data_IF_181972640166
#
_entry.id   IF_181972640166
#
_cell.length_a   1.000
_cell.length_b   1.000
_cell.length_c   1.000
_cell.angle_alpha   90.00
_cell.angle_beta   90.00
_cell.angle_gamma   90.00
#
_symmetry.space_group_name_H-M   'P 1'
#
loop_
_entity.id
_entity.type
_entity.pdbx_description
1 polymer ?
#
# COMPACT_ATOMS: atom_id res chain seq x y z
N UNK A 1 -34.44 3.85 9.09
CA UNK A 1 -33.66 4.29 10.39
C UNK A 1 -32.54 3.91 10.91
N UNK A 2 -32.04 2.47 10.86
CA UNK A 2 -30.95 1.80 11.24
C UNK A 2 -29.27 2.54 11.05
N UNK A 3 -29.32 3.25 10.41
CA UNK A 3 -27.84 3.83 10.44
C UNK A 3 -27.66 4.94 11.29
N UNK A 4 -27.77 4.85 12.39
CA UNK A 4 -27.55 6.01 13.70
C UNK A 4 -28.09 5.66 15.01
N UNK A 5 -27.06 4.61 15.40
CA UNK A 5 -27.07 4.44 17.01
C UNK A 5 -25.93 4.07 17.72
N UNK A 6 -24.46 4.25 16.83
CA UNK A 6 -23.55 3.45 17.59
C UNK A 6 -22.22 4.72 17.15
N UNK A 7 -22.39 5.25 18.20
CA UNK A 7 -20.81 6.51 17.73
C UNK A 7 -19.51 6.27 18.54
N UNK A 8 -19.55 5.16 18.72
CA UNK A 8 -17.89 4.08 19.15
C UNK A 8 -17.30 3.44 17.96
N UNK A 9 -18.45 2.74 16.40
CA UNK A 9 -18.22 2.38 15.83
C UNK A 9 -17.70 3.09 14.57
N UNK A 10 -16.78 3.16 14.10
CA UNK A 10 -16.04 4.28 13.19
C UNK A 10 -16.74 3.73 11.50
N UNK A 11 -16.93 2.85 11.34
CA UNK A 11 -17.52 2.71 9.89
C UNK A 11 -18.97 3.12 10.02
N UNK A 12 -20.25 2.52 10.98
CA UNK A 12 -21.22 3.35 11.19
C UNK A 12 -21.54 4.51 11.26
N UNK A 13 -20.05 5.58 12.10
CA UNK A 13 -20.49 7.20 12.01
C UNK A 13 -19.73 7.12 10.70
N UNK A 14 -18.50 7.02 10.21
CA UNK A 14 -18.28 6.93 8.62
C UNK A 14 -20.05 6.89 7.65
N UNK A 15 -20.82 5.92 7.59
CA UNK A 15 -21.63 5.10 6.44
C UNK A 15 -22.43 7.00 6.90
N UNK A 16 -22.53 6.93 8.01
CA UNK A 16 -23.80 8.81 8.32
C UNK A 16 -23.14 9.53 7.72
N UNK A 17 -21.58 9.57 7.37
CA UNK A 17 -21.05 10.91 6.83
C UNK A 17 -20.11 10.14 5.99
N UNK A 18 -20.44 10.21 4.42
CA UNK A 18 -19.84 9.89 3.33
C UNK A 18 -18.65 10.69 2.70
N UNK A 19 -18.23 11.86 3.35
CA UNK A 19 -17.12 12.71 3.28
C UNK A 19 -15.75 12.21 4.54
N UNK A 20 -15.87 11.69 5.38
CA UNK A 20 -15.15 10.78 5.86
C UNK A 20 -14.39 9.56 5.32
N UNK A 21 -15.13 8.88 4.50
CA UNK A 21 -14.98 7.76 3.61
C UNK A 21 -13.70 8.60 2.60
N UNK A 22 -14.19 9.26 1.85
CA UNK A 22 -13.87 10.74 0.81
C UNK A 22 -12.43 10.90 1.76
N UNK A 23 -12.36 11.44 2.71
CA UNK A 23 -10.99 12.05 3.34
C UNK A 23 -10.26 10.72 3.81
N UNK A 24 -10.64 9.67 4.01
CA UNK A 24 -10.08 8.65 3.98
C UNK A 24 -9.37 7.68 3.33
N UNK A 25 -9.90 7.96 2.19
CA UNK A 25 -8.80 7.45 1.04
C UNK A 25 -8.00 8.15 0.31
N UNK A 26 -8.19 9.56 0.42
CA UNK A 26 -7.18 10.76 -0.28
C UNK A 26 -6.04 10.20 0.91
N UNK A 27 -6.26 10.13 2.42
CA UNK A 27 -5.04 10.07 3.28
C UNK A 27 -4.80 8.60 2.74
N UNK A 28 -5.11 7.88 2.85
CA UNK A 28 -4.36 6.37 2.39
C UNK A 28 -3.97 6.36 1.23
N UNK A 29 -4.35 6.82 0.00
CA UNK A 29 -3.55 7.13 -0.72
C UNK A 29 -2.06 7.88 -0.92
N UNK A 30 -2.05 9.06 0.20
CA UNK A 30 -0.79 9.74 0.00
C UNK A 30 0.21 8.89 1.06
N UNK A 31 -0.08 8.15 2.00
CA UNK A 31 0.22 6.86 2.78
C UNK A 31 0.47 6.14 1.93
N UNK A 32 0.06 5.75 0.61
CA UNK A 32 0.86 4.51 -0.29
C UNK A 32 1.93 5.13 -0.60
N UNK A 33 1.53 6.51 -1.38
CA UNK A 33 2.64 7.20 -2.25
C UNK A 33 4.50 7.57 -1.35
N UNK A 34 3.74 8.09 -0.14
CA UNK A 34 5.03 7.87 0.76
C UNK A 34 5.28 6.45 0.99
N UNK A 35 4.88 5.40 1.49
CA UNK A 35 5.31 3.76 1.48
C UNK A 35 6.02 3.76 -0.39
N UNK A 36 5.60 3.94 -1.08
CA UNK A 36 6.32 3.62 -2.43
C UNK A 36 7.85 4.52 -2.65
N UNK A 37 7.75 5.39 -1.98
CA UNK A 37 8.37 6.38 -2.37
C UNK A 37 9.82 6.03 -1.22
N UNK A 38 9.59 5.43 0.09
CA UNK A 38 10.20 5.26 0.61
C UNK A 38 10.73 3.63 0.36
N UNK A 39 10.16 2.97 -0.52
CA UNK A 39 11.12 1.98 -1.39
C UNK A 39 12.34 2.14 -2.06
N UNK A 40 11.95 3.22 -3.13
CA UNK A 40 13.03 3.20 -3.35
C UNK A 40 13.96 4.44 -2.57
N UNK A 41 13.87 5.03 -2.04
CA UNK A 41 14.77 5.63 -1.08
C UNK A 41 15.56 4.69 -0.57
N UNK A 42 15.11 3.48 0.12
CA UNK A 42 15.93 2.53 0.70
C UNK A 42 16.63 2.09 -0.31
N UNK A 43 16.70 2.43 -1.70
CA UNK A 43 17.44 1.24 -2.57
C UNK A 43 19.20 1.99 -2.24
N UNK A 44 18.93 3.35 -2.11
CA UNK A 44 20.04 4.03 -1.68
C UNK A 44 20.76 4.33 -3.04
N UNK A 45 20.30 4.71 -4.58
CA UNK A 45 20.94 4.69 -5.41
C UNK A 45 20.68 5.99 -6.20
N UNK A 46 21.66 6.41 -7.16
CA UNK A 46 21.76 7.80 -7.76
C UNK A 46 20.05 8.05 -9.02
N UNK A 47 20.00 6.43 -9.46
CA UNK A 47 18.77 6.51 -10.45
C UNK A 47 17.55 5.91 -9.59
N UNK A 48 17.48 5.36 -7.93
CA UNK A 48 16.68 5.28 -7.52
C UNK A 48 15.54 6.46 -6.87
N UNK A 49 16.64 7.41 -6.20
CA UNK A 49 16.53 8.96 -5.99
C UNK A 49 15.28 9.89 -6.62
N UNK A 50 15.17 10.03 -7.87
CA UNK A 50 14.48 10.63 -9.07
C UNK A 50 13.07 10.14 -8.57
N UNK A 51 13.38 8.56 -8.66
CA UNK A 51 11.91 8.11 -8.63
C UNK A 51 11.12 8.38 -7.34
N UNK A 52 11.87 8.13 -6.48
CA UNK A 52 11.58 8.75 -4.87
C UNK A 52 10.80 10.13 -4.80
N UNK A 53 11.96 10.61 -5.13
CA UNK A 53 11.24 12.35 -5.27
C UNK A 53 10.10 12.55 -5.91
N UNK A 54 9.90 11.81 -7.07
CA UNK A 54 8.28 11.92 -8.02
C UNK A 54 6.88 11.27 -7.13
N UNK A 55 7.19 10.30 -6.44
CA UNK A 55 6.23 9.84 -5.39
C UNK A 55 6.18 10.98 -4.29
N UNK A 56 7.66 11.75 -3.76
CA UNK A 56 6.70 12.24 -2.74
C UNK A 56 6.22 13.69 -3.19
N UNK A 57 6.91 13.81 -4.50
CA UNK A 57 6.42 15.42 -4.66
C UNK A 57 4.57 14.81 -5.43
N UNK A 58 4.30 14.03 -5.66
CA UNK A 58 2.69 13.51 -6.11
C UNK A 58 2.21 12.91 -4.73
N UNK A 59 2.46 12.73 -3.84
CA UNK A 59 1.97 12.79 -2.50
C UNK A 59 1.61 13.94 -2.13
N UNK A 60 2.96 15.52 -2.37
CA UNK A 60 2.71 16.27 -2.15
C UNK A 60 1.49 17.47 -2.52
N UNK A 61 1.31 16.86 -3.69
CA UNK A 61 0.25 17.88 -4.33
C UNK A 61 -0.87 17.11 -3.81
N UNK A 62 -1.15 15.85 -3.65
CA UNK A 62 -2.60 15.43 -3.21
C UNK A 62 -3.14 15.54 -1.53
N UNK A 63 -2.01 16.11 -0.97
CA UNK A 63 -1.53 16.73 0.41
C UNK A 63 -2.08 18.42 0.28
N UNK A 64 -2.16 18.82 -0.45
CA UNK A 64 -2.16 20.52 -1.25
C UNK A 64 -1.32 21.56 -0.23
N UNK A 65 -1.31 22.79 -0.02
CA UNK A 65 -0.41 23.74 0.63
C UNK A 65 -0.87 23.28 2.37
N UNK A 66 0.55 23.47 2.49
CA UNK A 66 0.26 23.35 3.89
C UNK A 66 -0.47 24.20 4.93
N UNK A 67 -1.94 23.97 6.23
CA UNK A 67 -2.73 24.97 6.90
C UNK A 67 -1.84 25.66 7.33
N UNK A 68 -2.11 27.12 7.24
CA UNK A 68 -1.68 28.26 7.64
C UNK A 68 -1.26 28.19 9.35
N UNK A 69 -0.12 28.35 10.17
CA UNK A 69 0.05 28.47 11.53
C UNK A 69 -1.22 29.24 11.98
N UNK A 70 -2.21 29.13 12.62
CA UNK A 70 -3.16 29.75 13.06
C UNK A 70 -2.59 30.34 14.67
N UNK A 71 -2.01 31.81 14.52
CA UNK A 71 -1.68 32.33 15.45
C UNK A 71 -2.36 31.83 16.70
N UNK A 72 -1.45 32.21 18.00
CA UNK A 72 -2.65 32.05 19.24
C UNK A 72 -3.64 32.71 19.50
N UNK A 73 -4.69 32.58 19.52
CA UNK A 73 -5.68 33.09 19.63
C UNK A 73 -6.00 33.94 21.08
N UNK A 74 -5.11 35.29 21.42
CA UNK A 74 -5.28 35.48 22.32
C UNK A 74 -4.80 34.61 23.68
N UNK A 75 -4.71 35.78 24.65
CA UNK A 75 -5.14 34.95 26.37
C UNK A 75 -6.53 34.98 26.78
N UNK A 76 -7.23 33.33 27.16
CA UNK A 76 -7.82 33.19 27.17
C UNK A 76 -8.39 33.27 28.74
N UNK A 77 -9.13 33.85 29.15
CA UNK A 77 -9.98 34.35 30.31
C UNK A 77 -10.21 32.33 31.25
N UNK A 78 -9.06 32.28 32.11
CA UNK A 78 -9.70 31.03 32.65
C UNK A 78 -11.07 30.92 33.12
N UNK A 79 -11.95 30.11 33.09
CA UNK A 79 -13.01 29.62 33.27
C UNK A 79 -13.63 28.52 34.45
N UNK A 80 -14.23 28.78 35.43
CA UNK A 80 -14.76 27.36 36.04
C UNK A 80 -15.78 26.65 35.00
N UNK A 81 -15.81 25.67 35.65
CA UNK A 81 -16.24 24.61 34.61
C UNK A 81 -17.79 24.37 34.88
N UNK A 82 -18.20 25.23 36.24
CA UNK A 82 -20.06 25.51 36.14
C UNK A 82 -20.30 26.99 35.65
N UNK A 83 -19.54 27.71 34.87
CA UNK A 83 -19.36 28.91 33.95
C UNK A 83 -19.29 28.45 32.48
N UNK A 84 -18.84 26.94 32.25
CA UNK A 84 -18.87 26.79 30.81
C UNK A 84 -19.80 25.70 30.82
N UNK A 85 -20.75 24.64 31.59
CA UNK A 85 -21.37 23.79 31.75
C UNK A 85 -23.30 24.91 30.79
N UNK A 86 -22.83 25.93 31.68
CA UNK A 86 -24.16 26.59 31.18
C UNK A 86 -24.50 27.18 29.62
N UNK A 87 -23.19 27.61 28.80
CA UNK A 87 -22.89 27.77 27.65
C UNK A 87 -22.72 26.71 26.72
N UNK A 88 -21.88 25.78 27.09
CA UNK A 88 -21.43 24.76 25.98
C UNK A 88 -21.82 23.03 26.34
N UNK A 89 -23.79 23.45 26.67
CA UNK A 89 -24.73 22.30 26.65
C UNK A 89 -25.27 22.72 25.13
N UNK A 90 -25.19 23.27 24.30
CA UNK A 90 -25.31 23.78 23.43
C UNK A 90 -24.21 23.32 22.10
N UNK A 91 -23.10 22.27 22.38
CA UNK A 91 -22.28 21.99 21.61
C UNK A 91 -22.36 20.54 20.73
N UNK A 92 -23.48 20.40 21.01
CA UNK A 92 -23.97 18.85 20.68
C UNK A 92 -24.92 18.94 19.16
N UNK A 93 -24.88 19.42 18.45
CA UNK A 93 -26.11 19.47 17.18
C UNK A 93 -25.35 20.54 15.95
N UNK A 94 -24.22 20.92 16.35
CA UNK A 94 -23.77 22.29 15.26
C UNK A 94 -22.61 22.07 14.32
N UNK A 95 -21.72 21.05 14.90
CA UNK A 95 -20.41 20.93 14.33
C UNK A 95 -20.16 19.89 13.20
N UNK A 96 -20.66 19.88 11.98
CA UNK A 96 -20.66 18.32 10.88
C UNK A 96 -19.09 18.85 10.04
N UNK A 97 -17.94 18.96 10.98
CA UNK A 97 -16.87 18.46 10.09
C UNK A 97 -16.50 19.55 9.05
N UNK A 98 -16.70 20.69 8.55
CA UNK A 98 -16.68 21.46 7.76
C UNK A 98 -16.91 22.86 8.68
N UNK A 99 -15.99 23.88 9.47
CA UNK A 99 -16.82 24.89 9.43
C UNK A 99 -16.85 25.35 8.49
N UNK A 100 -18.43 25.50 7.80
CA UNK A 100 -19.13 26.30 7.02
C UNK A 100 -18.89 27.65 8.03
N UNK A 101 -17.96 28.19 8.05
CA UNK A 101 -18.15 30.07 8.82
C UNK A 101 -19.38 30.36 8.03
N UNK A 102 -20.38 30.82 8.49
CA UNK A 102 -21.35 31.30 8.67
C UNK A 102 -20.34 33.05 8.71
N UNK A 103 -20.84 33.61 7.04
CA UNK A 103 -19.90 34.78 7.06
C UNK A 103 -20.88 35.61 8.08
N UNK A 104 -20.16 35.88 9.50
CA UNK A 104 -20.72 36.98 10.32
C UNK A 104 -20.69 37.94 9.32
N UNK A 105 -21.71 39.06 9.70
CA UNK A 105 -22.03 40.26 9.67
C UNK A 105 -20.71 41.42 9.83
N UNK A 106 -19.73 41.74 8.76
CA UNK A 106 -18.81 42.61 10.07
C UNK A 106 -19.56 43.67 10.60
N UNK A 107 -19.79 43.42 12.27
CA UNK A 107 -19.47 44.46 13.04
C UNK A 107 -18.44 45.50 12.95
N UNK A 108 -18.21 46.53 12.65
CA UNK A 108 -16.60 47.40 12.68
C UNK A 108 -16.92 47.42 14.14
N UNK A 109 -15.70 46.72 14.30
CA UNK A 109 -14.82 47.00 15.72
C UNK A 109 -12.94 47.22 15.11
N UNK A 110 -12.76 47.91 16.04
CA UNK A 110 -11.46 48.75 15.59
C UNK A 110 -10.61 48.30 14.76
N UNK A 111 -9.69 49.22 14.10
CA UNK A 111 -8.93 49.12 12.89
C UNK A 111 -7.64 48.53 14.15
N UNK A 112 -7.38 47.12 14.20
CA UNK A 112 -5.79 47.29 14.48
C UNK A 112 -4.84 48.83 13.45
N UNK A 113 -4.08 48.82 14.75
CA UNK A 113 -2.84 49.89 14.09
C UNK A 113 -1.65 49.39 13.09
N UNK A 114 -1.88 48.21 12.83
CA UNK A 114 -0.83 47.58 11.81
C UNK A 114 -1.51 47.13 10.25
N UNK A 115 -2.12 47.68 10.34
CA UNK A 115 -2.76 47.13 8.63
C UNK A 115 -2.86 46.05 8.06
N UNK A 116 -2.41 45.10 8.83
CA UNK A 116 -2.51 43.73 8.37
C UNK A 116 -4.02 43.03 7.50
N UNK A 117 -4.21 42.37 6.75
CA UNK A 117 -5.11 41.94 5.85
C UNK A 117 -5.85 40.68 6.72
N UNK A 118 -6.58 40.47 7.64
CA UNK A 118 -7.42 39.92 8.48
C UNK A 118 -8.57 39.13 7.30
N UNK A 119 -7.88 37.67 6.75
CA UNK A 119 -8.63 37.04 5.93
C UNK A 119 -9.89 36.58 6.14
N UNK A 120 -9.91 36.76 7.49
CA UNK A 120 -11.48 35.77 7.82
C UNK A 120 -11.03 35.68 9.41
N UNK A 121 -12.39 35.54 10.10
CA UNK A 121 -12.15 35.38 11.77
C UNK A 121 -13.05 34.15 12.10
N UNK A 122 -12.52 33.40 13.02
CA UNK A 122 -12.73 31.96 13.39
C UNK A 122 -13.37 32.28 15.62
N UNK A 123 -14.91 32.23 14.98
CA UNK A 123 -15.63 31.92 16.10
C UNK A 123 -15.26 30.64 16.97
N UNK A 124 -14.21 30.30 17.97
CA UNK A 124 -14.39 29.01 18.43
C UNK A 124 -15.38 29.09 19.40
N UNK A 125 -15.83 28.03 20.50
CA UNK A 125 -16.31 27.75 21.29
C UNK A 125 -14.67 27.96 22.72
N UNK A 126 -14.92 27.96 23.76
CA UNK A 126 -13.95 28.35 24.56
C UNK A 126 -12.65 26.83 24.15
N UNK A 127 -13.28 25.73 23.76
CA UNK A 127 -12.37 25.28 23.23
C UNK A 127 -12.00 25.18 21.84
N UNK A 128 -10.92 25.37 21.20
CA UNK A 128 -10.86 24.90 20.00
C UNK A 128 -10.47 23.50 19.25
N UNK A 129 -10.78 23.56 18.53
CA UNK A 129 -10.99 21.92 17.58
C UNK A 129 -9.55 22.06 16.98
N UNK A 130 -8.94 20.66 17.49
CA UNK A 130 -7.39 20.63 16.82
C UNK A 130 -7.71 20.26 15.43
N UNK A 131 -6.47 20.32 14.68
CA UNK A 131 -5.68 19.30 13.45
C UNK A 131 -5.67 17.91 13.57
N UNK A 132 -6.21 17.33 12.72
CA UNK A 132 -5.96 15.92 12.62
C UNK A 132 -4.60 15.55 12.92
N UNK A 133 -4.15 14.81 14.06
CA UNK A 133 -3.12 14.47 14.33
C UNK A 133 -2.15 13.67 13.46
N UNK A 134 -3.12 12.42 12.37
CA UNK A 134 -2.22 11.69 11.91
C UNK A 134 -2.30 12.82 10.07
N UNK A 135 -2.84 13.09 9.84
CA UNK A 135 -2.41 14.44 8.73
C UNK A 135 -1.40 15.13 8.85
N UNK A 136 -1.05 15.78 10.16
CA UNK A 136 0.45 16.57 10.49
C UNK A 136 1.10 15.79 10.46
N UNK A 137 1.38 14.30 11.18
CA UNK A 137 1.91 13.47 10.94
C UNK A 137 3.15 12.73 9.81
N UNK A 138 1.83 12.51 8.97
CA UNK A 138 1.97 12.45 7.12
C UNK A 138 2.81 13.96 6.52
N UNK A 139 2.54 14.70 6.94
CA UNK A 139 3.15 15.89 6.31
C UNK A 139 4.82 15.95 6.75
N UNK A 140 4.78 15.97 8.08
CA UNK A 140 6.12 15.91 9.25
C UNK A 140 6.56 14.65 8.10
N UNK A 141 5.95 14.15 7.84
CA UNK A 141 7.29 12.89 7.26
C UNK A 141 7.75 12.94 6.30
N UNK A 142 6.68 13.60 5.12
CA UNK A 142 6.99 14.34 3.85
C UNK A 142 8.24 15.23 3.86
N UNK A 143 7.91 16.19 4.32
CA UNK A 143 9.02 16.82 4.82
C UNK A 143 10.21 16.80 5.60
N UNK A 144 10.15 15.57 6.32
CA UNK A 144 11.31 14.91 6.70
C UNK A 144 12.17 14.28 5.76
N UNK A 145 11.45 13.52 4.72
CA UNK A 145 12.05 12.49 3.75
C UNK A 145 12.30 13.80 2.52
N UNK A 146 11.72 14.97 2.41
CA UNK A 146 12.31 16.03 1.17
C UNK A 146 13.48 16.66 1.85
N UNK A 147 13.34 16.58 2.91
CA UNK A 147 14.89 17.36 3.93
C UNK A 147 15.96 16.52 3.93
N UNK A 148 15.74 14.86 3.70
CA UNK A 148 17.09 14.07 4.03
C UNK A 148 17.59 13.99 2.68
N UNK A 149 16.69 14.47 1.81
CA UNK A 149 16.90 14.29 -0.11
C UNK A 149 18.10 15.20 -0.17
N UNK A 150 17.41 16.36 -0.07
CA UNK A 150 18.17 17.29 -0.54
C UNK A 150 19.59 17.87 0.11
N UNK A 151 19.69 17.26 1.67
CA UNK A 151 20.89 16.78 2.12
C UNK A 151 21.73 15.99 2.23
N UNK A 152 21.80 15.21 1.27
CA UNK A 152 22.37 13.95 1.15
C UNK A 152 22.07 12.86 2.47
N UNK A 153 21.34 12.70 2.95
CA UNK A 153 21.10 12.13 4.19
C UNK A 153 19.74 10.63 3.80
N UNK A 154 20.05 9.48 4.70
CA UNK A 154 19.62 8.22 4.68
C UNK A 154 18.10 8.47 5.26
N UNK A 155 17.08 7.54 4.55
CA UNK A 155 15.60 7.84 5.44
C UNK A 155 15.49 7.40 7.13
N UNK A 156 17.26 7.20 7.22
CA UNK A 156 17.25 7.36 8.95
C UNK A 156 17.87 9.06 9.26
N UNK A 157 17.94 9.82 8.36
CA UNK A 157 18.79 11.11 8.59
C UNK A 157 20.20 10.95 8.89
N UNK A 158 21.38 9.54 8.44
CA UNK A 158 22.57 9.40 8.16
C UNK A 158 22.92 9.98 7.49
N UNK A 159 24.07 10.80 7.47
CA UNK A 159 24.75 11.26 6.20
C UNK A 159 25.12 9.81 5.21
N UNK A 160 24.71 10.34 3.68
CA UNK A 160 24.82 8.86 2.42
C UNK A 160 26.11 9.58 1.25
N UNK A 161 26.99 9.02 0.98
CA UNK A 161 27.63 9.40 -0.13
C UNK A 161 26.98 7.86 -1.30
N UNK A 162 26.58 8.56 -2.34
CA UNK A 162 26.44 7.68 -3.42
C UNK A 162 26.99 7.38 -4.26
N UNK A 163 27.41 6.35 -4.98
CA UNK A 163 28.01 5.97 -5.91
C UNK A 163 27.80 6.23 -6.95
N UNK A 164 28.40 6.71 -8.01
CA UNK A 164 28.75 7.34 -9.30
C UNK A 164 28.26 6.20 -9.91
N UNK A 165 28.14 4.50 -10.08
CA UNK A 165 27.28 3.79 -10.95
C UNK A 165 26.56 2.92 -9.88
N UNK A 166 25.65 2.60 -10.15
CA UNK A 166 24.64 1.67 -9.65
C UNK A 166 24.95 0.35 -9.39
N UNK A 167 25.53 -0.78 -8.57
CA UNK A 167 25.66 -1.93 -8.72
C UNK A 167 24.62 -2.76 -9.35
N UNK A 168 25.60 -4.02 -10.06
CA UNK A 168 24.65 -4.87 -11.32
C UNK A 168 24.02 -5.20 -10.49
N UNK A 169 22.51 -5.31 -10.91
CA UNK A 169 21.19 -6.19 -10.68
C UNK A 169 21.50 -8.00 -10.38
N UNK A 170 21.64 -7.90 -8.94
CA UNK A 170 21.78 -10.12 -8.92
C UNK A 170 20.42 -10.14 -9.86
N UNK A 171 20.25 -11.17 -10.74
CA UNK A 171 19.24 -11.84 -10.95
C UNK A 171 18.39 -12.78 -10.34
N UNK A 172 19.33 -13.42 -8.98
CA UNK A 172 18.86 -14.16 -8.39
C UNK A 172 17.86 -13.62 -7.23
N UNK A 173 17.24 -12.47 -6.68
CA UNK A 173 16.56 -11.69 -6.20
C UNK A 173 15.29 -12.16 -6.92
N UNK A 174 14.97 -12.82 -7.78
CA UNK A 174 13.92 -12.25 -8.55
C UNK A 174 13.11 -13.96 -8.45
N UNK A 175 13.77 -14.95 -7.74
CA UNK A 175 13.24 -16.28 -8.05
C UNK A 175 12.89 -16.31 -6.37
N UNK A 176 13.16 -15.47 -5.38
CA UNK A 176 12.39 -15.55 -4.04
C UNK A 176 10.86 -15.89 -4.11
N UNK A 177 10.28 -17.18 -3.52
CA UNK A 177 9.09 -17.17 -4.07
C UNK A 177 8.30 -16.73 -2.64
N UNK A 178 7.46 -15.81 -2.91
CA UNK A 178 6.76 -14.94 -2.03
C UNK A 178 5.16 -15.22 -2.32
N UNK A 179 4.60 -16.53 -1.87
CA UNK A 179 2.81 -16.50 -2.10
C UNK A 179 2.22 -17.87 -2.06
N UNK A 180 1.99 -18.12 -0.83
CA UNK A 180 1.00 -19.86 -0.67
C UNK A 180 -0.04 -19.70 -0.93
N UNK A 181 -0.49 -20.06 -1.85
CA UNK A 181 -1.98 -20.54 -2.39
C UNK A 181 -3.06 -20.76 -1.24
N UNK A 182 -3.54 -20.20 -0.03
CA UNK A 182 -4.47 -21.51 0.80
C UNK A 182 -5.95 -20.00 0.74
N UNK A 183 -6.56 -20.28 -0.04
CA UNK A 183 -8.28 -19.79 0.00
C UNK A 183 -9.20 -20.88 0.19
N UNK A 184 -9.34 -21.97 -1.55
CA UNK A 184 -10.20 -22.47 -1.61
C UNK A 184 -10.97 -23.70 -1.20
N UNK A 185 -10.72 -24.18 0.49
CA UNK A 185 -11.28 -25.63 0.43
C UNK A 185 -11.98 -25.10 1.71
N UNK A 186 -13.06 -23.50 1.79
CA UNK A 186 -14.38 -23.49 2.56
C UNK A 186 -15.55 -23.51 1.45
N UNK A 187 -15.63 -23.02 0.49
CA UNK A 187 -16.52 -22.65 -0.31
C UNK A 187 -18.00 -23.91 -0.84
N UNK A 188 -16.84 -25.77 -0.59
CA UNK A 188 -17.64 -26.89 -1.07
C UNK A 188 -18.42 -27.26 -0.02
N UNK A 189 -18.59 -26.69 1.09
CA UNK A 189 -19.11 -26.99 2.16
C UNK A 189 -20.28 -26.23 2.40
N UNK A 190 -20.58 -25.46 2.12
CA UNK A 190 -21.70 -24.18 2.24
C UNK A 190 -23.24 -24.67 1.95
N UNK A 191 -23.20 -25.76 0.99
CA UNK A 191 -24.45 -25.92 0.11
C UNK A 191 -24.96 -26.73 -0.30
N UNK A 192 -25.56 -27.78 1.00
CA UNK A 192 -26.08 -28.94 1.20
C UNK A 192 -27.65 -28.98 1.22
N UNK A 193 -28.70 -28.93 0.75
CA UNK A 193 -29.90 -28.86 1.09
C UNK A 193 -30.35 -30.74 0.48
N UNK A 194 -30.27 -31.36 2.25
CA UNK A 194 -30.58 -32.54 1.62
C UNK A 194 -32.10 -32.95 2.07
N UNK A 195 -32.80 -33.01 1.45
CA UNK A 195 -34.65 -33.43 1.95
C UNK A 195 -34.65 -34.45 3.06
N UNK A 196 -35.46 -34.89 4.11
CA UNK A 196 -35.29 -35.97 4.40
C UNK A 196 -35.37 -37.39 3.82
N UNK A 197 -34.44 -38.03 4.14
CA UNK A 197 -34.84 -39.54 3.47
C UNK A 197 -35.62 -40.87 4.02
N UNK A 198 -36.35 -41.35 3.00
CA UNK A 198 -37.48 -42.30 3.35
C UNK A 198 -36.87 -43.55 3.92
N UNK A 199 -35.43 -43.57 4.23
CA UNK A 199 -35.36 -45.30 4.78
C UNK A 199 -34.50 -44.97 6.46
N UNK A 200 -34.43 -45.92 6.91
CA UNK A 200 -33.84 -46.25 8.61
C UNK A 200 -32.43 -45.51 8.13
N UNK A 201 -32.25 -44.97 9.96
CA UNK A 201 -30.65 -44.16 9.62
C UNK A 201 -29.66 -45.95 9.50
N UNK A 202 -29.72 -46.95 10.06
CA UNK A 202 -29.15 -48.32 9.87
C UNK A 202 -28.59 -48.42 8.31
N UNK A 203 -29.51 -48.68 7.58
CA UNK A 203 -29.04 -48.98 5.86
C UNK A 203 -29.09 -47.55 5.14
N UNK A 204 -28.96 -46.45 5.56
CA UNK A 204 -27.88 -45.05 4.82
C UNK A 204 -26.93 -44.77 5.62
N UNK A 205 -26.20 -45.40 6.74
CA UNK A 205 -25.40 -45.43 7.16
C UNK A 205 -24.34 -46.51 6.56
N UNK A 206 -24.67 -47.70 6.33
CA UNK A 206 -24.27 -49.14 5.50
C UNK A 206 -23.76 -48.27 3.85
N UNK A 207 -24.81 -47.81 3.90
CA UNK A 207 -24.94 -47.33 2.57
C UNK A 207 -23.73 -46.18 1.79
N UNK A 208 -23.71 -44.96 2.82
CA UNK A 208 -22.92 -44.47 3.02
C UNK A 208 -21.08 -44.79 3.47
N UNK A 209 -21.08 -45.63 4.41
CA UNK A 209 -19.91 -46.23 4.57
C UNK A 209 -19.03 -46.75 3.20
N UNK A 210 -20.19 -48.17 2.65
CA UNK A 210 -19.84 -48.39 1.13
C UNK A 210 -19.43 -47.60 0.48
N UNK A 211 -19.97 -46.08 -0.11
CA UNK A 211 -19.91 -44.52 -1.02
C UNK A 211 -18.89 -44.12 -0.48
N UNK A 212 -18.39 -43.87 0.70
CA UNK A 212 -17.15 -43.45 0.99
C UNK A 212 -15.67 -44.28 1.01
N UNK A 213 -15.72 -45.71 1.31
CA UNK A 213 -15.21 -46.70 0.71
C UNK A 213 -14.44 -46.61 -0.78
N UNK A 214 -15.48 -46.26 -1.54
CA UNK A 214 -15.47 -46.15 -3.03
C UNK A 214 -14.75 -44.63 -3.20
N UNK A 215 -15.15 -43.55 -2.67
CA UNK A 215 -14.45 -42.42 -2.78
C UNK A 215 -12.85 -42.14 -2.27
N UNK A 216 -12.79 -43.32 -1.01
CA UNK A 216 -11.44 -43.58 -0.92
C UNK A 216 -10.69 -44.05 -1.93
N UNK A 217 -10.93 -44.95 -2.50
CA UNK A 217 -10.65 -45.70 -3.86
C UNK A 217 -10.24 -44.63 -5.14
N UNK A 218 -11.51 -44.08 -5.18
CA UNK A 218 -11.27 -43.13 -6.41
C UNK A 218 -10.46 -41.88 -5.89
N UNK A 219 -9.96 -41.22 -4.31
CA UNK A 219 -9.13 -40.11 -4.34
C UNK A 219 -7.65 -40.72 -4.35
N UNK A 220 -7.31 -42.31 -4.06
CA UNK A 220 -6.15 -43.05 -4.11
C UNK A 220 -5.66 -43.00 -5.70
N UNK A 221 -6.68 -43.23 -6.49
CA UNK A 221 -6.31 -42.99 -8.18
C UNK A 221 -6.20 -42.24 -8.64
N UNK A 222 -7.01 -40.62 -8.34
CA UNK A 222 -6.79 -39.72 -8.93
C UNK A 222 -5.26 -39.29 -8.50
N UNK A 223 -5.18 -39.16 -6.82
CA UNK A 223 -3.68 -38.65 -6.87
C UNK A 223 -2.50 -39.60 -7.31
N UNK A 224 -2.82 -40.94 -7.51
CA UNK A 224 -2.06 -41.09 -8.54
C UNK A 224 -1.65 -40.70 -10.28
N UNK A 225 -3.34 -40.02 -10.17
CA UNK A 225 -2.76 -40.25 -11.45
C UNK A 225 -2.72 -38.34 -11.89
N UNK A 226 -2.66 -37.76 -10.73
CA UNK A 226 -2.10 -36.41 -10.76
C UNK A 226 -0.41 -36.32 -10.39
N UNK A 227 0.03 -37.20 -9.52
CA UNK A 227 1.09 -37.80 -9.77
C UNK A 227 1.89 -37.94 -11.19
N UNK A 228 1.23 -38.71 -11.71
CA UNK A 228 1.84 -39.09 -13.42
C UNK A 228 1.82 -38.43 -14.37
N UNK A 229 0.91 -37.17 -13.74
CA UNK A 229 0.81 -36.25 -14.95
C UNK A 229 1.79 -35.01 -14.61
N UNK A 230 1.65 -34.86 -13.49
CA UNK A 230 3.35 -33.81 -12.71
C UNK A 230 4.24 -34.84 -13.49
N UNK A 231 4.59 -35.81 -13.36
CA UNK A 231 5.83 -36.67 -13.86
C UNK A 231 6.27 -36.57 -14.88
N UNK A 232 5.19 -36.25 -16.09
CA UNK A 232 5.54 -36.76 -16.95
C UNK A 232 5.82 -35.39 -17.56
N UNK A 233 4.79 -34.13 -17.12
CA UNK A 233 4.96 -32.47 -17.33
C UNK A 233 6.30 -31.89 -17.21
N UNK A 234 6.69 -32.54 -16.07
CA UNK A 234 8.38 -32.23 -15.57
C UNK A 234 8.88 -32.86 -16.52
N UNK A 235 8.56 -34.35 -17.13
CA UNK A 235 10.04 -34.71 -17.91
C UNK A 235 10.14 -33.72 -19.32
N UNK A 236 8.59 -33.43 -19.70
CA UNK A 236 9.01 -32.72 -20.99
C UNK A 236 9.55 -31.36 -20.57
N UNK A 237 9.17 -30.96 -19.62
CA UNK A 237 9.66 -29.35 -19.21
C UNK A 237 11.52 -29.73 -18.93
N UNK A 238 11.70 -30.68 -18.44
CA UNK A 238 13.36 -31.35 -19.14
C UNK A 238 13.73 -31.38 -19.91
N UNK A 239 13.12 -32.28 -21.01
CA UNK A 239 13.48 -32.15 -22.01
C UNK A 239 13.87 -30.87 -22.91
N UNK A 240 12.70 -29.80 -22.40
CA UNK A 240 12.74 -28.37 -22.97
C UNK A 240 13.85 -27.87 -23.13
N UNK A 241 14.36 -27.68 -21.65
CA UNK A 241 15.18 -27.06 -20.72
C UNK A 241 16.98 -27.76 -21.41
N UNK A 242 16.30 -29.08 -21.62
CA UNK A 242 18.22 -30.09 -22.04
C UNK A 242 17.94 -29.15 -23.58
N UNK A 243 17.02 -29.03 -24.22
CA UNK A 243 17.19 -28.86 -25.78
C UNK A 243 17.61 -26.89 -25.88
N UNK A 244 17.04 -26.44 -24.73
CA UNK A 244 17.33 -25.19 -25.00
C UNK A 244 18.91 -24.50 -24.72
N UNK A 245 19.39 -25.97 -23.27
CA UNK A 245 20.73 -25.45 -23.29
C UNK A 245 21.57 -26.19 -24.24
N UNK A 246 21.33 -26.78 -25.17
CA UNK A 246 21.93 -27.56 -26.36
C UNK A 246 22.22 -26.97 -27.46
N UNK A 247 20.66 -25.58 -27.33
CA UNK A 247 20.94 -24.43 -28.68
C UNK A 247 21.96 -23.79 -28.14
N UNK A 248 22.01 -23.10 -26.89
CA UNK A 248 22.84 -22.04 -25.94
C UNK A 248 24.42 -22.33 -26.15
N UNK A 249 24.77 -23.59 -26.27
CA UNK A 249 25.91 -24.03 -26.24
C UNK A 249 26.15 -23.98 -27.78
N UNK A 250 25.32 -24.46 -28.27
CA UNK A 250 25.41 -24.03 -30.23
C UNK A 250 26.03 -22.73 -30.00
N UNK A 251 25.27 -21.74 -29.51
CA UNK A 251 25.30 -20.39 -29.74
C UNK A 251 26.18 -19.86 -29.24
N UNK A 252 27.29 -20.56 -27.98
CA UNK A 252 28.71 -20.07 -27.47
C UNK A 252 29.95 -20.73 -28.55
N UNK A 253 29.57 -22.21 -29.17
CA UNK A 253 30.37 -22.23 -29.90
C UNK A 253 30.73 -22.06 -31.46
N UNK A 254 29.47 -21.37 -32.08
CA UNK A 254 29.66 -20.55 -33.26
C UNK A 254 30.58 -19.32 -33.28
N UNK A 255 30.26 -18.29 -32.32
CA UNK A 255 31.67 -17.27 -31.87
C UNK A 255 32.98 -17.58 -31.95
N UNK A 256 32.88 -18.62 -31.09
CA UNK A 256 34.30 -19.66 -30.59
C UNK A 256 35.21 -20.03 -32.00
N UNK A 257 34.43 -20.29 -32.74
CA UNK A 257 34.70 -21.13 -33.97
C UNK A 257 35.00 -19.50 -35.03
N UNK A 258 34.61 -18.58 -34.68
CA UNK A 258 34.86 -17.19 -35.45
C UNK A 258 35.76 -16.82 -35.04
N UNK A 259 35.86 -16.64 -34.22
CA UNK A 259 37.20 -16.17 -32.95
C UNK A 259 38.44 -17.07 -33.53
N UNK A 260 38.42 -18.23 -33.57
CA UNK A 260 39.27 -19.16 -34.15
C UNK A 260 40.10 -18.97 -35.59
N UNK A 261 39.05 -18.89 -36.36
CA UNK A 261 39.38 -18.60 -37.74
C UNK A 261 40.03 -17.06 -37.92
N UNK A 262 39.61 -16.04 -37.06
CA UNK A 262 40.14 -14.66 -37.19
C UNK A 262 41.64 -14.88 -36.66
N UNK A 263 42.04 -15.62 -35.55
CA UNK A 263 43.34 -15.62 -35.05
C UNK A 263 44.11 -16.49 -36.17
N UNK A 264 43.35 -17.58 -37.05
CA UNK A 264 44.61 -18.27 -38.42
C UNK A 264 44.85 -17.04 -39.16
N UNK A 265 43.34 -16.02 -39.45
CA UNK A 265 43.62 -15.17 -40.64
C UNK A 265 44.75 -14.01 -40.24
N UNK A 266 44.88 -13.67 -38.71
CA UNK A 266 45.68 -13.29 -38.23
C UNK A 266 47.20 -13.63 -38.39
N UNK A 267 46.79 -14.60 -38.08
CA UNK A 267 48.55 -15.23 -38.28
C UNK A 267 49.02 -15.52 -39.33
N UNK A 268 48.07 -16.01 -40.10
CA UNK A 268 48.23 -15.40 -41.81
C UNK A 268 48.90 -14.54 -42.52
N UNK A 269 48.03 -13.18 -42.35
CA UNK A 269 48.49 -11.79 -42.69
C UNK A 269 50.05 -11.52 -41.47
N UNK A 270 50.34 -12.06 -40.70
CA UNK A 270 51.68 -11.83 -39.94
C UNK A 270 52.73 -12.62 -40.66
N UNK A 271 52.66 -13.98 -41.58
CA UNK A 271 53.45 -15.01 -41.99
C UNK A 271 53.54 -14.40 -43.53
N UNK A 272 52.62 -13.40 -44.04
CA UNK A 272 53.00 -12.43 -45.77
C UNK A 272 53.69 -11.48 -45.56
N UNK A 273 53.54 -10.75 -44.17
CA UNK A 273 54.17 -9.49 -43.72
C UNK A 273 56.05 -10.22 -43.26
#
# INVERSE_FOLDING_TARGET
MERRSHGALVHATARGRPEAYMKWIVMKYAEMLIAAGDAHFRQGTLESLPLAIQRYVEAGHILGPEPPKVPKLGNKKPRTFANLSQEDAQLELGFPFSSQLKKGTQQQLDADPKGEQRVCYLRTTYFCVPLNPKFKQLRTLLNERFYNIRNSLDIQGRPVTYALIEPLIDPGTLIAPGMGMSETIAVALADQNSPLPRQRFEFLLHRALDLCSELRSLGERLLAATERKEVESFSVLRQRHAVAIQKMMLDIKNPLLKESQQVIDSLLINRES
#
